data_IF_296778076078
#
_entry.id   IF_296778076078
#
_cell.length_a   1.000
_cell.length_b   1.000
_cell.length_c   1.000
_cell.angle_alpha   90.00
_cell.angle_beta   90.00
_cell.angle_gamma   90.00
#
_symmetry.space_group_name_H-M   'P 1'
#
loop_
_entity.id
_entity.type
_entity.pdbx_description
1 polymer ?
#
# COMPACT_ATOMS: atom_id res chain seq x y z
N UNK A 1 -37.27 26.39 -45.49
CA UNK A 1 -37.20 24.79 -45.09
C UNK A 1 -35.61 24.98 -45.16
N UNK A 2 -35.75 24.14 -43.76
CA UNK A 2 -34.15 23.68 -42.71
C UNK A 2 -33.19 24.61 -43.04
N UNK A 3 -32.29 24.85 -41.89
CA UNK A 3 -32.05 24.52 -40.89
C UNK A 3 -31.66 24.98 -39.72
N UNK A 4 -31.69 24.51 -38.65
CA UNK A 4 -30.76 25.74 -37.52
C UNK A 4 -29.31 24.92 -37.20
N UNK A 5 -28.44 25.67 -36.71
CA UNK A 5 -27.48 24.86 -36.85
C UNK A 5 -26.82 25.69 -35.27
N UNK A 6 -27.38 24.89 -34.21
CA UNK A 6 -26.52 25.35 -32.65
C UNK A 6 -25.41 24.49 -33.04
N UNK A 7 -24.47 25.62 -32.91
CA UNK A 7 -23.13 25.02 -32.91
C UNK A 7 -22.73 25.24 -30.96
N UNK A 8 -23.51 24.15 -30.10
CA UNK A 8 -23.15 24.06 -28.75
C UNK A 8 -21.22 23.90 -28.15
N UNK A 9 -20.38 24.89 -28.49
CA UNK A 9 -19.20 25.24 -27.72
C UNK A 9 -19.13 24.59 -26.59
N UNK A 10 -18.87 23.07 -26.62
CA UNK A 10 -18.12 22.77 -25.44
C UNK A 10 -17.52 22.65 -24.25
N UNK A 11 -17.19 23.52 -23.09
CA UNK A 11 -16.67 23.78 -21.86
C UNK A 11 -16.11 22.68 -22.20
N UNK A 12 -14.85 22.61 -22.47
CA UNK A 12 -13.59 21.49 -21.82
C UNK A 12 -13.32 21.29 -20.36
N UNK A 13 -13.93 20.80 -19.79
CA UNK A 13 -13.33 21.67 -18.16
C UNK A 13 -12.05 20.47 -18.12
N UNK A 14 -10.68 20.79 -18.52
CA UNK A 14 -9.63 19.68 -17.91
C UNK A 14 -9.16 19.82 -16.45
N UNK A 15 -9.72 19.13 -15.44
CA UNK A 15 -9.86 19.03 -14.46
C UNK A 15 -8.22 18.36 -14.52
N UNK A 16 -7.40 19.24 -14.17
CA UNK A 16 -5.56 18.81 -14.02
C UNK A 16 -6.28 18.18 -12.30
N UNK A 17 -5.84 16.61 -12.26
CA UNK A 17 -5.59 15.91 -11.15
C UNK A 17 -4.27 16.23 -10.40
N UNK A 18 -4.13 16.89 -8.99
CA UNK A 18 -3.04 17.17 -8.59
C UNK A 18 -2.80 15.30 -8.37
N UNK A 19 -1.33 14.90 -9.06
CA UNK A 19 -0.77 14.09 -8.38
C UNK A 19 0.74 14.30 -7.56
N UNK A 20 -0.74 13.71 -6.32
CA UNK A 20 0.33 13.76 -4.99
C UNK A 20 1.40 12.55 -5.24
N UNK A 21 2.53 13.26 -5.45
CA UNK A 21 3.81 12.47 -5.21
C UNK A 21 4.15 11.94 -3.69
N UNK A 22 3.35 11.19 -3.38
CA UNK A 22 3.46 9.99 -2.08
C UNK A 22 5.42 9.50 -2.18
N UNK A 23 5.61 10.41 -1.25
CA UNK A 23 6.94 9.53 -1.19
C UNK A 23 6.82 7.98 -0.46
N UNK A 24 7.05 7.32 -1.22
CA UNK A 24 6.63 6.04 -0.86
C UNK A 24 8.32 5.31 0.19
N UNK A 25 7.35 4.52 1.20
CA UNK A 25 8.09 4.41 2.23
C UNK A 25 8.88 2.78 1.39
N UNK A 26 9.78 2.54 1.87
CA UNK A 26 11.35 1.05 1.95
C UNK A 26 11.52 0.46 3.06
N UNK A 27 10.79 -0.56 2.70
CA UNK A 27 11.22 -1.66 4.05
C UNK A 27 11.69 -3.32 3.23
N UNK A 28 11.97 -4.02 4.27
CA UNK A 28 11.55 -5.86 4.15
C UNK A 28 10.64 -6.23 5.23
N UNK A 29 10.26 -6.77 4.52
CA UNK A 29 9.31 -8.37 5.28
C UNK A 29 10.37 -9.11 5.97
N UNK A 30 9.64 -8.65 7.82
CA UNK A 30 10.96 -9.29 8.54
C UNK A 30 10.72 -10.91 9.07
N UNK A 31 8.71 -10.61 8.87
CA UNK A 31 8.38 -11.86 9.50
C UNK A 31 7.17 -12.26 9.01
N UNK A 32 6.53 -13.40 8.32
CA UNK A 32 5.38 -13.72 8.23
C UNK A 32 5.40 -15.58 7.72
N UNK A 33 4.63 -15.82 9.01
CA UNK A 33 4.62 -17.23 9.12
C UNK A 33 3.33 -17.81 8.21
N UNK A 34 3.39 -18.81 8.03
CA UNK A 34 2.00 -19.98 7.40
C UNK A 34 0.84 -19.61 8.24
N UNK A 35 -0.26 -19.65 7.74
CA UNK A 35 -1.60 -19.48 8.73
C UNK A 35 -1.90 -18.48 9.46
N UNK A 36 -1.16 -17.05 9.03
CA UNK A 36 -1.50 -15.92 9.27
C UNK A 36 -1.54 -14.98 8.20
N UNK A 37 -2.39 -14.10 7.68
CA UNK A 37 -2.88 -13.19 7.12
C UNK A 37 -1.76 -12.08 7.13
N UNK A 38 -1.41 -11.61 8.64
CA UNK A 38 -0.47 -10.77 8.82
C UNK A 38 1.46 -10.60 9.05
N UNK A 39 1.96 -10.27 8.09
CA UNK A 39 3.27 -10.00 8.16
C UNK A 39 3.80 -8.48 8.62
N UNK A 40 5.42 -8.34 8.56
CA UNK A 40 5.55 -7.65 9.81
C UNK A 40 6.58 -6.68 8.87
N UNK A 41 6.83 -5.45 8.61
CA UNK A 41 7.52 -4.79 7.27
C UNK A 41 8.49 -3.90 8.19
N UNK A 42 10.03 -4.01 7.60
CA UNK A 42 10.86 -3.15 8.64
C UNK A 42 11.18 -1.96 7.74
N UNK A 43 11.22 -0.70 8.32
CA UNK A 43 11.42 0.25 7.51
C UNK A 43 12.61 1.21 8.34
N UNK A 44 13.34 2.49 7.47
CA UNK A 44 14.06 3.22 7.87
C UNK A 44 13.23 4.07 9.39
N UNK A 45 11.92 3.90 9.54
CA UNK A 45 11.42 4.95 10.49
C UNK A 45 10.99 3.51 11.89
N UNK A 46 10.84 2.46 11.26
CA UNK A 46 10.02 1.21 12.41
C UNK A 46 9.61 -0.09 11.62
N UNK A 47 8.96 -0.67 12.60
CA UNK A 47 8.04 -1.31 11.97
C UNK A 47 6.74 -0.72 11.49
N UNK A 48 6.13 -1.47 10.65
CA UNK A 48 4.71 -1.50 10.02
C UNK A 48 4.11 -3.10 10.37
N UNK A 49 3.14 -3.34 10.64
CA UNK A 49 2.26 -4.37 10.60
C UNK A 49 1.24 -4.38 9.62
N UNK A 50 0.93 -5.66 8.43
CA UNK A 50 0.40 -5.34 7.43
C UNK A 50 -0.48 -6.64 7.12
N UNK A 51 -2.08 -6.82 7.01
CA UNK A 51 -2.82 -7.57 6.47
C UNK A 51 -2.74 -7.74 5.13
N UNK A 52 -2.22 -9.23 4.21
CA UNK A 52 -2.55 -9.14 3.15
C UNK A 52 -4.00 -9.54 2.35
N UNK A 53 -3.93 -8.82 1.33
CA UNK A 53 -5.42 -8.83 0.99
C UNK A 53 -5.31 -8.96 -0.85
N UNK A 54 -4.67 -9.75 -1.13
CA UNK A 54 -4.18 -10.37 -2.72
C UNK A 54 -2.85 -9.48 -3.17
N UNK A 55 -3.01 -9.57 -4.41
CA UNK A 55 -1.57 -10.00 -5.23
C UNK A 55 -0.87 -11.06 -5.42
N UNK A 56 0.34 -10.41 -5.40
CA UNK A 56 1.71 -11.65 -5.20
C UNK A 56 2.03 -11.72 -3.20
N UNK A 57 2.24 -12.53 -2.95
CA UNK A 57 1.17 -12.72 -1.49
C UNK A 57 3.45 -13.00 -1.23
N UNK A 58 3.55 -11.97 -0.39
CA UNK A 58 5.22 -11.63 -0.12
C UNK A 58 5.81 -13.14 0.68
N UNK A 59 7.30 -12.72 0.76
CA UNK A 59 7.99 -13.69 1.67
C UNK A 59 8.94 -12.73 2.68
N UNK A 60 9.51 -13.66 3.22
CA UNK A 60 10.66 -12.79 4.58
C UNK A 60 11.83 -12.29 3.73
N UNK A 61 12.07 -11.17 3.60
CA UNK A 61 13.20 -10.89 2.75
C UNK A 61 12.93 -10.04 1.85
N UNK A 62 11.34 -9.99 1.52
CA UNK A 62 11.33 -9.23 0.10
C UNK A 62 11.47 -7.70 0.39
N UNK A 63 11.77 -7.07 -0.71
CA UNK A 63 11.94 -5.48 -0.24
C UNK A 63 10.73 -4.71 -0.93
N UNK A 64 10.19 -4.21 0.13
CA UNK A 64 8.69 -3.41 -0.59
C UNK A 64 8.92 -2.26 -0.46
N UNK A 65 8.49 -1.78 -1.32
CA UNK A 65 8.07 -0.13 -1.66
C UNK A 65 6.61 0.45 -2.01
N UNK A 66 6.71 1.65 -1.46
CA UNK A 66 4.77 2.46 -1.28
C UNK A 66 4.52 3.21 -0.32
N UNK A 67 3.32 3.24 0.00
CA UNK A 67 2.69 4.15 0.99
C UNK A 67 2.27 2.90 1.72
N UNK A 68 3.05 2.48 3.13
CA UNK A 68 2.91 1.26 3.91
C UNK A 68 2.86 2.35 5.30
N UNK A 69 3.58 3.35 5.09
CA UNK A 69 3.26 4.28 6.51
C UNK A 69 2.05 5.02 6.93
N UNK A 70 0.78 4.94 6.15
CA UNK A 70 -0.23 5.62 6.64
C UNK A 70 -1.22 4.40 6.47
N UNK A 71 -2.44 4.41 7.16
CA UNK A 71 -3.52 3.61 7.06
C UNK A 71 -4.48 3.39 5.94
N UNK A 72 -5.29 2.41 5.71
CA UNK A 72 -5.72 1.96 4.68
C UNK A 72 -5.30 0.81 4.14
N UNK A 73 -6.31 0.50 2.79
CA UNK A 73 -5.81 -0.38 1.90
C UNK A 73 -4.65 -0.11 0.77
N UNK A 74 -3.26 -0.46 0.78
CA UNK A 74 -2.51 -0.21 -0.59
C UNK A 74 -2.42 -1.31 -1.82
N UNK A 75 -1.88 -0.55 -2.41
CA UNK A 75 -0.98 -1.33 -3.67
C UNK A 75 0.43 -0.95 -3.35
N UNK A 76 1.16 -1.65 -3.21
CA UNK A 76 2.58 -1.76 -2.64
C UNK A 76 3.60 -3.10 -3.71
N UNK A 77 4.68 -2.21 -3.87
CA UNK A 77 5.29 -3.00 -4.90
C UNK A 77 6.68 -3.51 -4.41
N UNK A 78 6.40 -5.01 -4.59
CA UNK A 78 7.90 -5.89 -4.26
C UNK A 78 8.87 -5.90 -5.48
N UNK A 79 10.01 -5.28 -4.90
CA UNK A 79 10.82 -4.93 -5.56
C UNK A 79 12.09 -6.25 -6.05
N UNK A 80 11.79 -6.79 -5.15
CA UNK A 80 12.70 -8.88 -5.43
C UNK A 80 11.71 -9.70 -6.32
N UNK A 81 10.67 -8.94 -6.70
CA UNK A 81 10.02 -10.21 -7.56
C UNK A 81 9.46 -9.58 -8.48
N UNK A 82 9.03 -7.94 -8.87
CA UNK A 82 8.85 -7.30 -9.54
C UNK A 82 7.47 -7.07 -9.84
N UNK A 83 6.20 -7.35 -8.61
CA UNK A 83 5.25 -7.38 -8.83
C UNK A 83 4.37 -6.58 -7.68
N UNK A 84 3.09 -6.13 -7.48
CA UNK A 84 2.50 -5.65 -6.81
C UNK A 84 1.56 -6.48 -5.96
N UNK A 85 2.15 -6.60 -4.38
CA UNK A 85 1.21 -7.01 -3.22
C UNK A 85 -0.31 -5.78 -2.62
N UNK A 86 -0.86 -6.56 -2.29
CA UNK A 86 -1.95 -5.51 -1.88
C UNK A 86 -2.39 -5.79 -0.46
N UNK A 87 -1.88 -4.86 0.61
CA UNK A 87 -2.49 -4.61 1.42
C UNK A 87 -2.87 -4.08 2.92
N UNK A 88 -3.41 -4.15 3.57
CA UNK A 88 -3.86 -3.27 4.69
C UNK A 88 -3.38 -2.92 6.03
N UNK A 89 -2.92 -1.40 6.07
CA UNK A 89 -1.81 -1.23 6.77
C UNK A 89 -2.86 -1.18 8.39
N UNK A 90 -2.48 -2.33 9.13
CA UNK A 90 -3.11 -1.94 10.40
C UNK A 90 -2.45 -1.21 11.28
N UNK A 91 -1.53 -1.03 11.20
CA UNK A 91 -0.69 -0.04 11.84
C UNK A 91 1.19 0.11 11.20
N UNK A 92 1.63 1.40 11.83
CA UNK A 92 2.98 1.80 11.45
C UNK A 92 3.78 2.56 12.46
N UNK A 93 5.26 2.81 12.12
CA UNK A 93 6.33 3.41 13.05
C UNK A 93 5.95 3.16 14.59
N UNK A 94 6.23 1.66 14.17
CA UNK A 94 5.96 1.14 15.71
C UNK A 94 7.23 0.91 16.03
N UNK A 95 7.69 0.67 17.03
CA UNK A 95 9.19 -0.31 17.86
C UNK A 95 8.46 -1.96 17.75
N UNK A 96 9.75 -1.91 17.45
CA UNK A 96 9.66 -3.61 17.71
C UNK A 96 8.90 -4.45 18.44
N UNK A 97 8.75 -4.28 20.14
CA UNK A 97 8.13 -4.90 20.65
C UNK A 97 6.88 -4.53 20.61
N UNK A 98 6.33 -3.21 20.09
CA UNK A 98 4.99 -2.90 19.94
C UNK A 98 4.26 -3.84 18.52
N UNK A 99 5.03 -4.13 17.70
CA UNK A 99 4.33 -4.64 16.48
C UNK A 99 4.66 -6.44 16.96
N UNK A 100 5.47 -6.74 17.56
CA UNK A 100 4.98 -8.00 17.69
C UNK A 100 3.84 -8.30 18.92
N UNK A 101 3.49 -7.43 19.65
CA UNK A 101 2.17 -7.46 20.44
C UNK A 101 1.41 -7.65 20.09
N UNK A 102 1.19 -6.53 18.78
CA UNK A 102 0.02 -6.46 17.89
C UNK A 102 0.47 -7.60 16.74
N UNK A 103 0.92 -7.90 16.15
CA UNK A 103 1.00 -9.95 15.90
C UNK A 103 0.66 -10.50 16.59
N UNK A 104 0.74 -11.08 17.89
CA UNK A 104 0.47 -12.05 18.32
C UNK A 104 -1.09 -11.91 18.65
N UNK A 105 -2.08 -10.30 18.85
CA UNK A 105 -3.27 -10.53 18.91
C UNK A 105 -4.09 -10.62 18.17
N UNK A 106 -3.37 -10.49 16.53
CA UNK A 106 -3.72 -10.26 15.50
C UNK A 106 -4.00 -12.15 15.00
N UNK A 107 -2.89 -12.53 15.51
CA UNK A 107 -2.32 -14.38 14.93
C UNK A 107 -2.60 -15.43 16.03
N UNK A 108 -2.76 -15.00 17.55
CA UNK A 108 -2.62 -15.98 18.52
C UNK A 108 -4.16 -15.99 19.33
#
# INVERSE_FOLDING_TARGET
MFRSLMLLWGVAVFSAGLANGANGAKGVVIYYPFGCHYYIVESSRGYTLLEWYGGYDPNEGDTLTGDFESYGLKDIFDETIGSETKAWVEDFLLSEQSVIEKYKKRCG
#
